data_IF_620284406199
#
_entry.id   IF_620284406199
#
_cell.length_a   1.000
_cell.length_b   1.000
_cell.length_c   1.000
_cell.angle_alpha   90.00
_cell.angle_beta   90.00
_cell.angle_gamma   90.00
#
_symmetry.space_group_name_H-M   'P 1'
#
loop_
_entity.id
_entity.type
_entity.pdbx_description
1 polymer ?
#
# COMPACT_ATOMS: atom_id res chain seq x y z
N UNK A 1 8.90 7.87 -15.96
CA UNK A 1 7.69 8.86 -16.21
C UNK A 1 7.35 9.23 -14.97
N UNK A 2 6.59 10.64 -14.90
CA UNK A 2 6.70 10.95 -13.84
C UNK A 2 5.47 10.56 -12.80
N UNK A 3 5.64 9.85 -11.69
CA UNK A 3 4.31 9.18 -10.76
C UNK A 3 3.25 10.05 -11.10
N UNK A 4 3.67 11.28 -10.64
CA UNK A 4 2.61 12.72 -10.27
C UNK A 4 1.35 13.00 -11.22
N UNK A 5 2.04 12.29 -12.83
CA UNK A 5 1.26 12.61 -13.49
C UNK A 5 0.08 11.60 -13.73
N UNK A 6 0.44 10.35 -13.30
CA UNK A 6 -0.16 9.30 -13.45
C UNK A 6 -1.24 9.15 -12.07
N UNK A 7 -0.96 9.48 -10.97
CA UNK A 7 -2.12 9.84 -9.48
C UNK A 7 -1.93 10.84 -9.74
N UNK A 8 -3.16 11.57 -9.03
CA UNK A 8 -3.36 13.00 -8.70
C UNK A 8 -3.30 13.25 -7.26
N UNK A 9 -3.54 11.85 -6.90
CA UNK A 9 -3.90 11.84 -5.09
C UNK A 9 -2.40 11.47 -4.17
N UNK A 10 -0.98 11.62 -5.11
CA UNK A 10 0.12 11.01 -5.02
C UNK A 10 0.72 12.12 -3.73
N UNK A 11 0.43 13.19 -3.53
CA UNK A 11 0.51 14.19 -2.35
C UNK A 11 -0.06 14.01 -1.03
N UNK A 12 -1.43 13.81 -1.35
CA UNK A 12 -2.34 13.05 -0.52
C UNK A 12 -1.70 11.82 0.08
N UNK A 13 -1.51 10.09 -0.85
CA UNK A 13 -0.74 9.35 -0.24
C UNK A 13 0.70 9.50 0.47
N UNK A 14 1.30 10.74 0.37
CA UNK A 14 2.66 10.88 1.27
C UNK A 14 2.48 11.26 2.04
N UNK A 15 1.61 12.49 2.25
CA UNK A 15 1.25 12.90 3.58
C UNK A 15 0.44 11.82 4.30
N UNK A 16 -0.37 11.19 4.10
CA UNK A 16 -0.91 10.06 4.83
C UNK A 16 0.40 9.30 5.68
N UNK A 17 1.26 8.70 4.35
CA UNK A 17 1.95 7.54 4.61
C UNK A 17 3.09 8.10 5.49
N UNK A 18 3.24 9.52 5.66
CA UNK A 18 4.57 10.39 6.48
C UNK A 18 4.16 10.10 7.82
N UNK A 19 2.93 9.88 8.47
CA UNK A 19 2.04 9.82 9.60
C UNK A 19 1.99 8.50 10.24
N UNK A 20 2.71 7.03 9.14
CA UNK A 20 2.49 5.51 9.77
C UNK A 20 3.66 5.71 10.35
N UNK A 21 3.53 4.64 11.83
CA UNK A 21 4.53 3.65 12.61
C UNK A 21 5.40 2.78 11.82
N UNK A 22 6.42 2.94 12.49
CA UNK A 22 7.49 1.66 12.14
C UNK A 22 7.55 0.68 12.24
N UNK A 23 6.00 -0.36 12.01
CA UNK A 23 5.27 -1.34 12.79
C UNK A 23 5.30 -2.43 11.76
N UNK A 24 5.29 -3.86 12.50
CA UNK A 24 4.85 -5.13 11.14
C UNK A 24 3.42 -4.67 10.83
N UNK A 25 2.43 -5.14 9.65
CA UNK A 25 1.25 -5.27 9.76
C UNK A 25 0.86 -5.55 8.11
N UNK A 26 -0.33 -5.18 8.09
CA UNK A 26 -1.06 -5.25 6.38
C UNK A 26 -1.38 -4.25 5.83
N UNK A 27 -1.40 -4.15 4.87
CA UNK A 27 -1.53 -2.64 3.74
C UNK A 27 -2.79 -3.15 2.82
N UNK A 28 -3.53 -2.58 2.29
CA UNK A 28 -5.07 -2.53 1.86
C UNK A 28 -4.77 -1.46 1.12
N UNK A 29 -4.82 -1.79 -0.33
CA UNK A 29 -4.39 -0.66 -1.52
C UNK A 29 -5.99 -0.49 -1.65
N UNK A 30 -6.80 0.61 -2.01
CA UNK A 30 -7.81 0.79 -2.67
C UNK A 30 -8.37 1.57 -3.94
N UNK A 31 -8.98 1.51 -4.92
CA UNK A 31 -9.36 2.46 -5.97
C UNK A 31 -10.23 3.35 -5.61
N UNK A 32 -10.82 4.21 -6.30
CA UNK A 32 -11.96 5.56 -6.02
C UNK A 32 -13.08 5.15 -5.57
N UNK A 33 -13.02 3.96 -5.84
CA UNK A 33 -14.58 3.04 -5.60
C UNK A 33 -14.61 2.50 -4.23
N UNK A 34 -13.22 2.45 -3.53
CA UNK A 34 -13.11 1.89 -2.56
C UNK A 34 -12.90 0.43 -2.48
N UNK A 35 -13.11 -0.11 -3.57
CA UNK A 35 -12.66 -1.44 -3.70
C UNK A 35 -11.19 -1.88 -3.32
N UNK A 36 -10.98 -2.74 -2.89
CA UNK A 36 -9.52 -3.25 -2.51
C UNK A 36 -9.30 -4.27 -3.84
N UNK A 37 -7.90 -3.03 -4.20
CA UNK A 37 -6.90 -3.56 -5.68
C UNK A 37 -5.91 -4.44 -5.22
N UNK A 38 -5.26 -4.62 -4.08
CA UNK A 38 -3.95 -5.00 -3.49
C UNK A 38 -4.05 -5.16 -2.01
N UNK A 39 -3.65 -6.15 -1.86
CA UNK A 39 -3.49 -6.60 -0.18
C UNK A 39 -1.53 -7.15 -0.52
N UNK A 40 -1.11 -6.30 0.89
CA UNK A 40 0.49 -7.14 1.23
C UNK A 40 0.54 -6.73 2.73
N UNK A 41 2.01 -7.31 2.75
CA UNK A 41 2.60 -7.22 4.45
C UNK A 41 3.60 -6.35 4.81
N UNK A 42 4.10 -6.30 5.89
CA UNK A 42 5.10 -5.21 5.86
C UNK A 42 5.95 -5.61 7.09
N UNK A 43 7.29 -5.63 7.50
CA UNK A 43 7.78 -5.93 8.68
C UNK A 43 8.24 -4.27 9.15
N UNK A 44 7.92 -3.15 8.27
CA UNK A 44 7.50 -2.00 8.61
C UNK A 44 6.98 -1.12 7.63
N UNK A 45 5.89 -0.68 8.13
CA UNK A 45 4.64 -0.45 7.36
C UNK A 45 5.26 1.08 6.53
N UNK A 46 5.43 1.84 7.92
CA UNK A 46 5.93 3.21 6.65
C UNK A 46 7.03 3.12 5.57
N UNK A 47 7.96 2.19 6.02
CA UNK A 47 9.43 2.11 4.94
C UNK A 47 8.25 1.35 3.51
N UNK A 48 7.65 0.44 3.80
CA UNK A 48 6.96 -0.63 2.62
C UNK A 48 6.11 0.55 2.02
N UNK A 49 4.86 0.84 2.70
CA UNK A 49 4.09 2.15 2.22
C UNK A 49 4.66 3.47 1.28
N UNK A 50 5.82 3.58 2.10
CA UNK A 50 6.56 4.38 1.26
C UNK A 50 7.14 4.64 -0.14
N UNK A 51 8.01 3.44 -0.11
CA UNK A 51 8.41 3.08 -1.51
C UNK A 51 7.16 2.87 -2.56
N UNK A 52 5.78 2.54 -2.31
CA UNK A 52 5.23 2.97 -3.67
C UNK A 52 5.08 4.58 -4.15
N UNK A 53 5.09 5.34 -3.41
CA UNK A 53 4.75 6.45 -3.32
C UNK A 53 6.03 7.91 -3.26
N UNK A 54 7.33 7.51 -3.61
CA UNK A 54 8.71 7.81 -3.48
C UNK A 54 8.43 8.74 -5.11
N UNK A 55 8.89 9.77 -5.12
CA UNK A 55 9.23 10.27 -7.03
C UNK A 55 10.54 9.79 -7.45
N UNK A 56 11.14 8.75 -7.37
CA UNK A 56 12.11 8.37 -8.01
C UNK A 56 11.88 6.85 -7.64
N UNK A 57 10.69 6.49 -7.68
CA UNK A 57 10.54 4.93 -7.42
C UNK A 57 10.33 4.25 -8.83
N UNK A 58 11.48 3.01 -8.87
CA UNK A 58 12.08 2.28 -10.43
C UNK A 58 10.98 1.43 -9.97
N UNK A 59 9.71 1.43 -9.86
CA UNK A 59 8.70 -0.12 -10.17
C UNK A 59 8.59 -0.93 -11.35
N UNK A 60 8.27 -2.03 -11.31
CA UNK A 60 7.82 -3.01 -12.12
C UNK A 60 7.06 -2.38 -12.47
N UNK A 61 6.37 -2.92 -13.73
CA UNK A 61 5.03 -1.96 -14.43
C UNK A 61 3.90 -2.19 -14.13
N UNK A 62 4.12 -3.78 -13.32
CA UNK A 62 2.61 -4.42 -12.49
C UNK A 62 2.49 -3.29 -11.38
N UNK A 63 3.36 -3.10 -10.76
CA UNK A 63 3.47 -1.99 -9.44
C UNK A 63 3.06 -0.65 -9.75
N UNK A 64 3.31 -0.10 -10.87
CA UNK A 64 3.62 1.04 -11.32
C UNK A 64 2.10 1.13 -11.84
N UNK A 65 1.62 0.64 -12.55
CA UNK A 65 -0.15 -0.27 -13.05
C UNK A 65 -1.15 0.14 -11.56
N UNK A 66 -0.54 -0.62 -10.80
CA UNK A 66 -1.44 -0.75 -9.30
C UNK A 66 -1.58 0.57 -8.85
N UNK A 67 -0.19 1.53 -8.87
CA UNK A 67 -0.17 3.00 -7.87
C UNK A 67 -0.96 3.83 -9.21
N UNK A 68 -0.80 3.81 -10.18
CA UNK A 68 -2.15 4.61 -10.53
C UNK A 68 -3.12 4.98 -10.26
N UNK A 69 -3.44 3.67 -9.73
CA UNK A 69 -5.08 3.19 -9.49
C UNK A 69 -5.10 3.42 -7.93
N UNK A 70 -4.69 3.66 -6.95
CA UNK A 70 -4.50 3.93 -5.49
C UNK A 70 -4.98 5.35 -5.40
N UNK A 71 -6.43 5.21 -4.72
CA UNK A 71 -6.86 6.09 -4.35
C UNK A 71 -7.14 6.90 -2.86
N UNK A 72 -6.89 5.68 -2.12
CA UNK A 72 -6.38 5.57 -0.63
C UNK A 72 -5.66 4.04 0.03
N UNK A 73 -5.45 3.92 0.70
CA UNK A 73 -5.40 2.70 1.84
C UNK A 73 -5.50 2.45 2.75
N UNK A 74 -5.59 1.66 3.60
CA UNK A 74 -5.87 1.06 4.83
C UNK A 74 -4.45 0.13 5.16
N UNK A 75 -4.38 0.30 6.71
CA UNK A 75 -3.51 -0.65 7.54
C UNK A 75 -4.02 -1.13 8.54
N UNK A 76 -3.61 -2.58 9.09
CA UNK A 76 -3.16 -2.89 10.48
C UNK A 76 -1.92 -3.41 10.86
N UNK A 77 -1.61 -2.85 12.03
CA UNK A 77 -0.79 -3.26 12.80
C UNK A 77 -0.75 -4.72 13.17
N UNK A 78 0.61 -5.09 13.51
CA UNK A 78 0.43 -6.04 14.57
C UNK A 78 1.65 -6.51 14.78
N UNK A 79 1.78 -7.09 16.08
CA UNK A 79 3.10 -7.79 17.21
C UNK A 79 3.66 -7.99 16.27
N UNK A 80 3.99 -9.06 15.26
CA UNK A 80 4.78 -9.65 14.47
C UNK A 80 4.51 -9.64 13.10
N UNK A 81 5.35 -10.51 12.24
CA UNK A 81 6.15 -10.43 11.57
C UNK A 81 4.78 -11.91 10.57
N UNK A 82 4.72 -12.65 11.50
CA UNK A 82 3.92 -13.68 11.90
C UNK A 82 2.51 -13.91 11.50
N UNK A 83 2.28 -13.12 12.41
CA UNK A 83 0.85 -12.27 12.48
C UNK A 83 0.35 -11.72 11.06
N UNK A 84 0.94 -10.87 10.65
CA UNK A 84 1.01 -10.05 9.50
C UNK A 84 1.11 -10.74 8.33
N UNK A 85 1.78 -12.15 8.13
CA UNK A 85 1.38 -13.23 7.41
C UNK A 85 0.25 -13.81 7.27
N UNK A 86 -0.19 -14.24 8.43
CA UNK A 86 -1.47 -15.08 8.45
C UNK A 86 -2.52 -14.30 8.41
N UNK A 87 -2.48 -12.56 8.63
CA UNK A 87 -3.99 -11.95 8.55
C UNK A 87 -3.60 -11.18 6.70
N UNK A 88 -2.63 -11.08 6.37
CA UNK A 88 -2.74 -11.36 5.07
C UNK A 88 -2.90 -12.36 3.78
N UNK A 89 -2.80 -13.45 4.46
CA UNK A 89 -3.09 -14.54 3.73
C UNK A 89 -4.80 -14.52 4.05
N UNK A 90 -5.23 -14.09 5.16
CA UNK A 90 -6.66 -14.81 5.44
C UNK A 90 -7.48 -13.43 4.25
N UNK A 91 -7.25 -12.06 4.82
CA UNK A 91 -7.37 -11.26 3.71
C UNK A 91 -7.58 -11.36 2.27
N UNK A 92 -6.49 -11.38 1.90
CA UNK A 92 -6.17 -12.37 0.45
C UNK A 92 -7.81 -13.17 0.27
N UNK A 93 -7.60 -14.54 1.06
CA UNK A 93 -8.72 -15.30 0.47
C UNK A 93 -10.01 -14.81 0.69
N UNK A 94 -10.55 -13.83 1.93
CA UNK A 94 -12.03 -12.90 1.91
C UNK A 94 -12.23 -12.67 0.77
N UNK A 95 -11.18 -11.59 0.12
CA UNK A 95 -11.64 -10.24 -0.94
C UNK A 95 -11.09 -10.86 -2.13
N UNK A 96 -10.11 -11.82 -2.22
CA UNK A 96 -9.27 -12.12 -3.69
C UNK A 96 -9.27 -11.16 -4.72
N UNK A 97 -8.53 -10.67 -4.49
CA UNK A 97 -8.47 -8.51 -5.07
C UNK A 97 -7.50 -9.01 -6.34
#
# INVERSE_FOLDING_TARGET
MNLEEQNPRMSFLREKTSQLAGSSGVYIMKDKDGNIIYIGKAKNLHKRVSSYFRKDAEHLPKVEKMVSHVYDYDFIVTSSEYEALLLECSLIKQHQP
#
